data_IF_171015344532
#
_entry.id   IF_171015344532
#
_cell.length_a   1.000
_cell.length_b   1.000
_cell.length_c   1.000
_cell.angle_alpha   90.00
_cell.angle_beta   90.00
_cell.angle_gamma   90.00
#
_symmetry.space_group_name_H-M   'P 1'
#
loop_
_entity.id
_entity.type
_entity.pdbx_description
1 polymer ?
#
# COMPACT_ATOMS: atom_id res chain seq x y z
N UNK A 1 18.06 -4.97 30.71
CA UNK A 1 16.98 -4.88 31.02
C UNK A 1 16.59 -3.90 29.60
N UNK A 2 17.61 -2.79 29.52
CA UNK A 2 17.08 -2.17 28.34
C UNK A 2 17.86 -2.65 27.10
N UNK A 3 18.20 -3.15 27.14
CA UNK A 3 18.34 -3.73 25.86
C UNK A 3 17.47 -5.06 25.29
N UNK A 4 16.93 -5.44 26.18
CA UNK A 4 15.45 -6.23 25.91
C UNK A 4 14.43 -5.24 25.27
N UNK A 5 14.09 -3.88 26.11
CA UNK A 5 13.01 -3.03 25.63
C UNK A 5 13.51 -2.67 24.32
N UNK A 6 15.04 -2.12 24.46
CA UNK A 6 15.01 -1.85 22.51
C UNK A 6 15.10 -2.67 21.62
N UNK A 7 15.05 -3.80 21.88
CA UNK A 7 15.01 -5.26 21.01
C UNK A 7 13.47 -5.21 21.10
N UNK A 8 12.60 -4.92 22.03
CA UNK A 8 10.93 -4.83 21.89
C UNK A 8 10.59 -3.63 20.87
N UNK A 9 11.17 -2.50 20.80
CA UNK A 9 10.80 -1.46 20.08
C UNK A 9 11.16 -1.68 18.77
N UNK A 10 12.29 -2.13 18.75
CA UNK A 10 12.57 -2.42 17.35
C UNK A 10 12.12 -3.55 16.74
N UNK A 11 11.51 -4.28 17.07
CA UNK A 11 10.30 -5.21 16.81
C UNK A 11 9.47 -4.75 16.21
N UNK A 12 8.66 -3.46 16.91
CA UNK A 12 7.58 -3.22 16.91
C UNK A 12 7.52 -2.18 15.50
N UNK A 13 8.86 -1.63 15.37
CA UNK A 13 9.05 -0.76 14.28
C UNK A 13 8.74 -1.79 13.04
N UNK A 14 10.25 -2.37 13.36
CA UNK A 14 9.83 -3.48 12.03
C UNK A 14 8.70 -4.31 11.47
N UNK A 15 7.48 -4.22 13.02
CA UNK A 15 6.26 -5.03 12.19
C UNK A 15 5.55 -3.67 11.40
N UNK A 16 5.85 -2.36 12.11
CA UNK A 16 5.05 -1.34 11.16
C UNK A 16 5.62 -0.76 10.25
N UNK A 17 6.83 -0.91 9.57
CA UNK A 17 7.42 -0.98 8.50
C UNK A 17 7.06 -1.74 7.49
N UNK A 18 6.90 -3.09 8.14
CA UNK A 18 6.84 -4.01 7.29
C UNK A 18 5.11 -4.20 6.70
N UNK A 19 4.49 -3.61 7.23
CA UNK A 19 2.70 -3.62 7.32
C UNK A 19 2.51 -2.13 6.40
N UNK A 20 3.81 -1.36 6.14
CA UNK A 20 3.83 0.26 5.27
C UNK A 20 4.34 -0.27 3.84
N UNK A 21 5.55 -1.46 4.03
CA UNK A 21 5.61 -1.72 3.01
C UNK A 21 5.11 -2.83 1.79
N UNK A 22 4.19 -3.51 2.72
CA UNK A 22 2.94 -4.37 1.92
C UNK A 22 1.80 -3.43 1.17
N UNK A 23 1.19 -2.18 2.52
CA UNK A 23 0.41 -1.47 1.65
C UNK A 23 0.92 -0.70 0.94
N UNK A 24 1.95 -0.35 0.59
CA UNK A 24 2.29 0.48 -0.60
C UNK A 24 2.37 -0.73 -2.11
N UNK A 25 3.20 -1.97 -1.30
CA UNK A 25 3.14 -2.73 -2.86
C UNK A 25 1.81 -2.88 -3.32
N UNK A 26 0.90 -2.74 -2.42
CA UNK A 26 -0.66 -3.27 -2.81
C UNK A 26 -1.25 -2.17 -4.09
N UNK A 27 -0.44 -1.02 -3.60
CA UNK A 27 -1.24 0.47 -3.92
C UNK A 27 -0.83 0.43 -5.39
N UNK A 28 0.49 -0.12 -5.45
CA UNK A 28 1.38 0.01 -6.23
C UNK A 28 1.06 -0.99 -7.39
N UNK A 29 0.55 -2.24 -6.99
CA UNK A 29 -0.12 -3.41 -8.01
C UNK A 29 -1.03 -2.77 -8.36
N UNK A 30 -1.85 -2.35 -7.71
CA UNK A 30 -3.36 -1.57 -8.09
C UNK A 30 -3.66 -0.72 -9.03
N UNK A 31 -2.17 0.34 -8.94
CA UNK A 31 -1.92 1.62 -10.00
C UNK A 31 -1.36 0.95 -11.25
N UNK A 32 -0.54 0.17 -10.99
CA UNK A 32 0.14 -0.87 -12.69
C UNK A 32 -1.08 -1.55 -13.32
N UNK A 33 -2.28 -1.97 -12.46
CA UNK A 33 -3.39 -3.08 -13.43
C UNK A 33 -4.36 -1.57 -13.60
N UNK A 34 -4.86 -0.35 -12.93
CA UNK A 34 -5.42 0.20 -13.75
C UNK A 34 -4.85 0.88 -15.04
N UNK A 35 -4.24 0.76 -15.74
CA UNK A 35 -3.78 0.92 -17.31
C UNK A 35 -4.96 0.49 -18.21
N UNK A 36 -6.47 0.40 -17.55
CA UNK A 36 -7.76 0.36 -18.75
C UNK A 36 -8.06 1.61 -18.25
N UNK A 37 -8.92 2.49 -18.55
CA UNK A 37 -9.75 3.23 -18.56
C UNK A 37 -11.41 2.68 -18.24
N UNK A 38 -11.04 1.90 -16.56
CA UNK A 38 -12.71 1.59 -16.33
C UNK A 38 -13.10 3.29 -15.69
N UNK A 39 -14.15 3.40 -16.22
CA UNK A 39 -15.11 4.79 -15.95
C UNK A 39 -14.85 4.50 -14.12
N UNK A 40 -14.39 5.29 -13.66
CA UNK A 40 -14.25 5.91 -11.92
C UNK A 40 -15.61 6.63 -12.38
N UNK A 41 -16.72 6.64 -12.44
CA UNK A 41 -18.11 6.65 -12.00
C UNK A 41 -17.92 7.67 -10.73
N UNK A 42 -17.54 9.15 -10.88
CA UNK A 42 -17.49 10.33 -9.61
C UNK A 42 -19.15 10.23 -9.97
N UNK A 43 -19.94 9.63 -9.38
CA UNK A 43 -21.31 9.98 -8.77
C UNK A 43 -21.20 10.75 -7.47
N UNK A 44 -21.55 12.65 -8.12
CA UNK A 44 -21.93 13.26 -6.78
C UNK A 44 -22.66 12.67 -5.97
N UNK A 45 -23.38 12.50 -4.50
CA UNK A 45 -24.20 12.22 -3.66
C UNK A 45 -25.50 13.24 -4.26
N UNK A 46 -26.60 12.55 -4.67
CA UNK A 46 -27.47 13.18 -4.99
C UNK A 46 -28.28 13.75 -3.35
N UNK A 47 -28.34 14.79 -3.17
CA UNK A 47 -28.94 15.65 -2.93
C UNK A 47 -29.80 15.86 -2.92
N UNK A 48 -31.37 15.02 -2.52
CA UNK A 48 -32.77 15.26 -2.45
C UNK A 48 -33.22 16.56 -2.05
N UNK A 49 -33.01 17.24 -2.94
CA UNK A 49 -34.06 18.98 -2.49
C UNK A 49 -35.36 18.24 -2.95
N UNK A 50 -36.14 18.08 -1.93
CA UNK A 50 -37.73 18.13 -1.61
C UNK A 50 -37.79 19.89 -2.09
N UNK A 51 -38.36 21.37 -2.79
CA UNK A 51 -38.95 21.79 -2.90
C UNK A 51 -40.47 21.80 -2.60
N UNK A 52 -41.28 22.01 -1.99
CA UNK A 52 -42.53 22.19 -2.03
C UNK A 52 -42.72 23.41 -2.65
N UNK A 53 -43.05 23.90 -3.80
CA UNK A 53 -44.22 24.40 -4.57
C UNK A 53 -45.49 24.35 -4.58
N UNK A 54 -45.91 25.57 -3.92
CA UNK A 54 -47.52 25.82 -3.70
C UNK A 54 -48.42 25.87 -4.95
N UNK A 55 -49.78 25.29 -4.72
CA UNK A 55 -50.71 25.63 -5.30
C UNK A 55 -50.72 27.37 -6.48
N UNK A 56 -50.70 27.05 -7.42
CA UNK A 56 -51.36 27.99 -8.18
C UNK A 56 -52.24 27.62 -9.05
N UNK A 57 -53.56 28.01 -8.79
CA UNK A 57 -54.92 28.00 -9.51
C UNK A 57 -54.82 28.27 -10.65
N UNK A 58 -54.95 27.67 -11.40
CA UNK A 58 -55.06 28.38 -12.85
C UNK A 58 -56.71 27.27 -13.15
N UNK A 59 -57.41 28.32 -13.27
CA UNK A 59 -58.76 28.33 -13.67
C UNK A 59 -58.42 27.80 -14.43
N UNK A 60 -60.05 26.53 -15.07
CA UNK A 60 -60.55 26.24 -15.83
C UNK A 60 -61.02 27.02 -16.98
N UNK A 61 -60.04 27.25 -18.13
CA UNK A 61 -60.91 27.85 -19.67
C UNK A 61 -60.86 26.66 -20.57
N UNK A 62 -62.38 26.65 -20.95
CA UNK A 62 -62.13 25.36 -21.62
C UNK A 62 -61.93 25.62 -23.32
N UNK A 63 -61.34 24.36 -23.74
CA UNK A 63 -60.44 24.33 -24.82
C UNK A 63 -61.81 25.08 -25.95
N UNK A 64 -61.99 25.84 -27.13
CA UNK A 64 -63.11 25.66 -28.21
C UNK A 64 -63.18 24.50 -28.48
N UNK A 65 -64.47 23.98 -29.10
CA UNK A 65 -64.58 23.02 -30.32
C UNK A 65 -64.35 23.26 -31.67
N UNK A 66 -63.26 23.20 -31.66
CA UNK A 66 -63.21 23.28 -33.19
C UNK A 66 -61.86 22.73 -33.80
N UNK A 67 -61.19 21.58 -33.23
CA UNK A 67 -60.11 20.84 -34.25
C UNK A 67 -61.37 19.64 -35.13
N UNK A 68 -61.01 20.25 -36.54
CA UNK A 68 -61.08 19.06 -37.56
C UNK A 68 -60.23 17.66 -37.11
N UNK A 69 -61.14 16.58 -36.78
CA UNK A 69 -60.25 15.35 -37.24
C UNK A 69 -59.87 15.40 -38.23
N UNK A 70 -58.93 15.88 -38.81
CA UNK A 70 -57.87 15.41 -39.53
C UNK A 70 -57.48 13.82 -39.44
N UNK A 71 -57.99 13.00 -39.97
CA UNK A 71 -57.37 11.18 -40.21
C UNK A 71 -55.88 11.76 -40.44
N UNK A 72 -55.13 11.43 -39.34
CA UNK A 72 -53.70 11.31 -39.52
C UNK A 72 -53.72 9.78 -40.30
N UNK A 73 -53.16 10.11 -41.45
CA UNK A 73 -53.02 8.80 -42.15
C UNK A 73 -51.31 8.87 -41.63
N UNK A 74 -50.93 7.30 -41.17
CA UNK A 74 -49.85 7.26 -40.28
C UNK A 74 -48.57 7.76 -41.83
N UNK A 75 -49.08 7.14 -42.78
CA UNK A 75 -48.01 7.65 -43.98
C UNK A 75 -47.63 9.19 -43.86
N UNK A 76 -48.47 9.77 -43.66
CA UNK A 76 -48.58 11.35 -43.82
C UNK A 76 -47.07 11.54 -42.85
N UNK A 77 -47.75 11.36 -41.73
CA UNK A 77 -46.97 11.74 -40.28
C UNK A 77 -45.30 11.28 -40.40
N UNK A 78 -45.35 9.62 -40.99
CA UNK A 78 -44.19 9.61 -41.36
C UNK A 78 -43.57 9.97 -42.59
N UNK A 79 -43.85 10.15 -43.62
CA UNK A 79 -43.33 10.68 -44.97
C UNK A 79 -42.69 11.84 -44.14
N UNK A 80 -43.23 12.96 -43.92
CA UNK A 80 -43.02 13.89 -43.19
C UNK A 80 -41.93 13.91 -41.96
N UNK A 81 -41.76 12.90 -41.12
CA UNK A 81 -40.79 12.71 -40.22
C UNK A 81 -39.42 12.24 -40.89
N UNK A 82 -39.65 11.48 -42.10
CA UNK A 82 -38.63 11.13 -43.40
C UNK A 82 -38.06 12.22 -43.74
N UNK A 83 -38.99 13.23 -44.18
CA UNK A 83 -38.37 14.88 -44.86
C UNK A 83 -37.11 15.14 -44.39
N UNK A 84 -37.85 15.52 -42.37
CA UNK A 84 -37.16 16.03 -40.96
C UNK A 84 -35.81 15.33 -41.40
N UNK A 85 -35.93 14.09 -41.18
CA UNK A 85 -34.69 13.40 -40.98
C UNK A 85 -33.25 13.57 -42.29
N UNK A 86 -33.89 13.13 -43.55
CA UNK A 86 -33.19 13.41 -44.81
C UNK A 86 -32.67 14.83 -44.80
N UNK A 87 -33.62 15.92 -44.37
CA UNK A 87 -32.90 17.49 -44.04
C UNK A 87 -31.89 17.47 -42.83
N UNK A 88 -31.98 16.75 -41.96
CA UNK A 88 -31.23 16.94 -40.61
C UNK A 88 -30.11 15.70 -41.24
N UNK A 89 -29.99 15.20 -41.85
CA UNK A 89 -28.68 14.69 -42.63
C UNK A 89 -28.31 15.03 -43.42
N UNK A 90 -28.75 15.73 -44.21
CA UNK A 90 -27.83 16.56 -45.25
C UNK A 90 -27.58 18.23 -44.71
N UNK A 91 -28.57 18.21 -43.67
CA UNK A 91 -27.90 19.58 -42.88
C UNK A 91 -26.23 19.07 -41.72
N UNK A 92 -26.59 18.13 -41.67
CA UNK A 92 -25.60 17.28 -40.92
C UNK A 92 -24.03 17.22 -41.55
N UNK A 93 -24.69 16.55 -42.43
CA UNK A 93 -23.51 16.28 -43.97
C UNK A 93 -22.96 17.61 -44.40
N UNK A 94 -23.38 18.64 -44.49
CA UNK A 94 -22.90 19.87 -44.93
C UNK A 94 -22.29 20.91 -43.69
N UNK A 95 -22.61 20.50 -42.67
CA UNK A 95 -21.74 21.03 -41.05
C UNK A 95 -20.84 20.10 -41.14
N UNK A 96 -20.69 19.10 -41.46
CA UNK A 96 -19.21 18.09 -41.21
C UNK A 96 -18.22 18.77 -42.50
N UNK A 97 -18.79 19.36 -43.54
CA UNK A 97 -17.76 19.64 -44.42
C UNK A 97 -17.54 21.05 -44.36
N UNK A 98 -18.16 21.62 -43.12
CA UNK A 98 -17.94 23.24 -43.18
C UNK A 98 -16.70 23.15 -42.46
N UNK A 99 -15.38 24.19 -43.01
CA UNK A 99 -13.89 24.15 -42.65
C UNK A 99 -14.00 25.25 -40.89
N UNK A 100 -14.90 25.18 -40.97
CA UNK A 100 -15.07 26.18 -39.39
C UNK A 100 -15.49 24.66 -38.42
N UNK A 101 -16.41 23.83 -38.31
CA UNK A 101 -16.50 23.03 -37.75
C UNK A 101 -15.41 21.76 -37.58
N UNK A 102 -14.58 21.65 -39.00
CA UNK A 102 -13.30 20.55 -38.63
C UNK A 102 -12.28 21.49 -37.69
N UNK A 103 -11.82 22.94 -38.14
CA UNK A 103 -11.19 23.51 -37.58
C UNK A 103 -11.65 23.00 -35.78
N UNK A 104 -13.08 23.56 -35.09
CA UNK A 104 -13.38 23.29 -34.15
C UNK A 104 -13.17 22.08 -33.38
N UNK A 105 -13.61 20.79 -34.28
CA UNK A 105 -13.40 19.03 -33.88
C UNK A 105 -11.72 19.04 -33.71
N UNK A 106 -10.79 19.40 -34.71
CA UNK A 106 -9.61 19.56 -34.39
C UNK A 106 -8.62 20.27 -33.32
N UNK A 107 -8.98 21.37 -33.10
CA UNK A 107 -9.52 21.99 -31.71
C UNK A 107 -9.42 21.01 -30.52
N UNK A 108 -10.38 20.68 -30.85
CA UNK A 108 -11.37 19.77 -29.35
C UNK A 108 -10.40 18.71 -29.32
N UNK A 109 -9.92 18.08 -30.25
CA UNK A 109 -9.38 16.59 -30.23
C UNK A 109 -7.76 16.88 -30.02
N UNK A 110 -7.41 18.37 -30.10
CA UNK A 110 -5.95 18.55 -29.41
C UNK A 110 -5.76 18.76 -28.16
N UNK A 111 -6.74 19.79 -27.63
CA UNK A 111 -7.55 19.53 -26.03
C UNK A 111 -7.30 18.52 -25.34
N UNK A 112 -8.28 17.47 -26.19
CA UNK A 112 -8.54 16.07 -25.50
C UNK A 112 -7.29 14.91 -25.34
N UNK A 113 -6.29 15.28 -26.55
CA UNK A 113 -4.77 14.87 -26.50
C UNK A 113 -4.06 15.36 -25.33
N UNK A 114 -4.13 16.89 -25.54
CA UNK A 114 -3.76 17.61 -23.95
C UNK A 114 -4.04 16.98 -22.47
N UNK A 115 -5.22 16.75 -22.44
CA UNK A 115 -5.47 16.26 -21.05
C UNK A 115 -5.20 14.88 -20.83
N UNK A 116 -5.78 13.78 -21.48
CA UNK A 116 -5.25 12.67 -21.43
C UNK A 116 -3.58 12.77 -21.37
N UNK A 117 -2.72 13.51 -21.80
CA UNK A 117 -1.17 13.44 -21.63
C UNK A 117 -1.00 13.89 -20.26
N UNK A 118 -1.60 15.19 -19.89
CA UNK A 118 -1.55 15.40 -18.41
C UNK A 118 -2.18 14.60 -17.43
N UNK A 119 -2.68 13.73 -17.76
CA UNK A 119 -3.41 12.84 -17.25
C UNK A 119 -2.03 11.72 -16.92
N UNK A 120 -2.03 11.23 -17.86
CA UNK A 120 -0.93 10.51 -17.96
C UNK A 120 0.56 10.99 -16.79
N UNK A 121 1.02 11.53 -17.23
CA UNK A 121 2.47 12.51 -16.64
C UNK A 121 2.09 12.96 -15.17
N UNK A 122 0.74 13.02 -14.81
CA UNK A 122 0.25 12.81 -13.05
C UNK A 122 0.17 11.31 -12.95
N UNK A 123 -0.62 10.38 -13.42
CA UNK A 123 -0.06 9.21 -12.95
C UNK A 123 1.36 8.73 -12.83
N UNK A 124 2.01 9.08 -13.59
CA UNK A 124 3.00 8.47 -13.78
C UNK A 124 4.09 9.45 -12.41
N UNK A 125 3.94 10.86 -12.44
CA UNK A 125 4.41 11.09 -11.47
C UNK A 125 3.91 10.53 -9.64
N UNK A 126 2.84 10.16 -9.72
CA UNK A 126 2.04 9.63 -8.31
C UNK A 126 2.49 8.07 -8.13
N UNK A 127 2.90 7.21 -9.85
CA UNK A 127 3.84 6.06 -9.11
C UNK A 127 4.84 5.95 -8.85
N UNK A 128 6.08 6.83 -9.44
CA UNK A 128 6.83 7.28 -9.32
C UNK A 128 7.74 7.76 -7.77
N UNK A 129 6.50 9.06 -7.38
CA UNK A 129 6.77 9.05 -5.57
C UNK A 129 6.43 8.02 -4.97
N UNK A 130 5.44 6.99 -5.26
CA UNK A 130 4.96 5.75 -4.17
C UNK A 130 6.01 4.64 -4.60
N UNK A 131 6.88 4.80 -5.62
CA UNK A 131 8.07 3.90 -5.78
C UNK A 131 9.31 4.52 -4.79
N UNK A 132 9.26 5.74 -4.58
CA UNK A 132 10.32 6.39 -4.07
C UNK A 132 10.29 6.01 -2.56
N UNK A 133 9.04 6.05 -1.74
CA UNK A 133 8.32 5.38 -0.39
C UNK A 133 8.65 4.45 -0.53
N UNK A 134 8.21 3.51 -1.05
CA UNK A 134 8.94 2.05 -1.17
C UNK A 134 10.32 1.86 -0.68
N UNK A 135 10.97 2.36 -1.54
CA UNK A 135 12.51 2.26 -1.69
C UNK A 135 12.97 2.73 -0.10
N UNK A 136 12.49 4.03 0.33
CA UNK A 136 12.99 4.25 1.45
C UNK A 136 13.11 3.55 2.37
N UNK A 137 11.42 3.34 2.48
CA UNK A 137 11.08 2.19 3.62
C UNK A 137 11.34 0.68 3.64
N UNK A 138 11.84 0.42 2.56
CA UNK A 138 12.78 -0.90 2.45
C UNK A 138 14.53 -0.73 3.23
N UNK A 139 14.53 0.75 2.56
CA UNK A 139 16.03 0.66 3.32
C UNK A 139 16.17 0.54 4.87
N UNK A 140 14.91 1.86 5.25
CA UNK A 140 14.81 1.61 6.51
C UNK A 140 14.57 0.66 7.45
N UNK A 141 13.85 -0.59 6.37
CA UNK A 141 13.60 -2.10 7.25
C UNK A 141 14.68 -2.57 7.33
N UNK A 142 16.00 -2.22 6.39
CA UNK A 142 16.88 -3.01 6.31
C UNK A 142 17.94 -2.88 7.69
N UNK A 143 17.84 -1.47 7.74
CA UNK A 143 18.68 -0.94 8.71
C UNK A 143 18.27 -1.45 9.83
N UNK A 144 17.20 -1.17 10.27
CA UNK A 144 16.40 -2.10 11.32
C UNK A 144 16.11 -3.65 11.95
N UNK A 145 16.37 -4.13 10.59
CA UNK A 145 16.94 -5.44 10.84
C UNK A 145 18.45 -5.53 11.03
N UNK A 146 19.26 -5.13 10.79
CA UNK A 146 20.74 -5.11 10.81
C UNK A 146 20.86 -4.96 12.59
N UNK A 147 20.30 -3.83 12.94
CA UNK A 147 20.15 -3.17 14.47
C UNK A 147 19.26 -4.28 15.27
N UNK A 148 18.53 -4.69 15.23
CA UNK A 148 17.66 -5.64 15.52
C UNK A 148 19.06 -7.10 15.80
N UNK A 149 19.40 -7.82 14.39
CA UNK A 149 20.59 -8.52 14.64
C UNK A 149 21.19 -8.45 15.79
N UNK A 150 21.94 -7.14 15.34
CA UNK A 150 23.26 -6.93 16.53
C UNK A 150 22.94 -6.39 17.83
N UNK A 151 21.82 -5.96 18.23
CA UNK A 151 20.72 -6.28 19.75
C UNK A 151 20.85 -7.44 19.95
N UNK A 152 20.28 -8.18 19.15
CA UNK A 152 19.89 -10.00 19.54
C UNK A 152 21.50 -10.83 20.15
N UNK A 153 22.50 -10.06 19.31
CA UNK A 153 23.84 -11.22 19.32
C UNK A 153 24.23 -10.20 20.83
N UNK A 154 23.89 -9.32 21.37
CA UNK A 154 24.66 -8.52 21.96
C UNK A 154 23.82 -9.27 23.42
N UNK A 155 22.67 -9.47 23.39
CA UNK A 155 21.91 -10.04 24.07
C UNK A 155 22.15 -11.39 24.86
N UNK A 156 22.11 -12.56 23.84
CA UNK A 156 22.88 -13.63 23.99
C UNK A 156 23.97 -13.57 24.48
N UNK A 157 24.58 -12.48 23.86
CA UNK A 157 26.64 -12.60 24.56
C UNK A 157 26.54 -12.49 25.95
N UNK A 158 26.00 -11.66 26.57
CA UNK A 158 25.50 -10.74 27.68
C UNK A 158 25.03 -12.44 29.12
N UNK A 159 23.74 -13.04 28.17
CA UNK A 159 23.40 -14.28 28.73
C UNK A 159 24.24 -15.39 28.60
N UNK A 160 24.86 -15.41 27.88
CA UNK A 160 25.83 -16.45 28.08
C UNK A 160 27.35 -16.69 28.77
N UNK A 161 27.55 -15.36 28.52
CA UNK A 161 28.37 -14.90 29.36
C UNK A 161 28.01 -14.79 30.97
N UNK A 162 27.26 -14.42 30.91
CA UNK A 162 26.27 -14.60 32.53
C UNK A 162 25.68 -16.27 32.99
N UNK A 163 25.76 -17.31 32.32
CA UNK A 163 25.45 -18.14 32.37
C UNK A 163 26.97 -19.00 32.42
N UNK A 164 27.69 -18.93 31.81
CA UNK A 164 29.40 -19.39 32.22
C UNK A 164 29.88 -18.86 33.61
N UNK A 165 30.13 -17.79 33.92
CA UNK A 165 30.14 -17.00 35.18
C UNK A 165 29.79 -18.18 36.07
N UNK A 166 28.31 -18.36 36.01
CA UNK A 166 27.83 -19.68 37.27
C UNK A 166 28.23 -20.73 37.02
N UNK A 167 28.91 -21.34 36.14
CA UNK A 167 29.42 -22.55 35.33
C UNK A 167 30.39 -22.63 36.36
N UNK A 168 31.59 -21.65 36.36
CA UNK A 168 32.19 -21.53 36.31
C UNK A 168 33.00 -21.96 38.38
N UNK A 169 31.51 -21.86 38.84
CA UNK A 169 32.10 -22.10 40.42
C UNK A 169 31.85 -23.94 40.35
N UNK A 170 31.20 -24.22 39.39
CA UNK A 170 30.77 -26.26 39.03
C UNK A 170 32.15 -27.14 38.36
N UNK A 171 32.35 -28.08 38.68
CA UNK A 171 33.11 -28.81 38.00
C UNK A 171 32.67 -29.66 36.86
N UNK A 172 33.37 -29.01 35.53
CA UNK A 172 32.51 -29.64 34.47
C UNK A 172 33.40 -31.36 34.21
N UNK A 173 32.25 -32.23 33.62
CA UNK A 173 32.97 -33.68 33.43
C UNK A 173 33.85 -33.67 31.81
N UNK A 174 34.64 -34.55 31.70
CA UNK A 174 35.15 -34.38 30.33
C UNK A 174 34.02 -35.24 29.36
N UNK A 175 32.60 -35.73 29.81
CA UNK A 175 31.89 -36.36 28.75
C UNK A 175 31.25 -35.57 28.24
N UNK A 176 30.13 -35.79 27.13
CA UNK A 176 29.65 -35.33 26.25
C UNK A 176 27.64 -35.98 26.47
N UNK A 177 26.76 -35.64 26.87
CA UNK A 177 26.95 -33.93 27.14
C UNK A 177 27.89 -33.42 28.80
N UNK A 178 28.59 -32.48 28.33
CA UNK A 178 28.94 -31.55 29.89
C UNK A 178 28.57 -31.46 31.41
N UNK A 179 28.42 -32.78 31.92
CA UNK A 179 27.56 -32.51 33.20
C UNK A 179 28.64 -31.32 33.96
N UNK A 180 27.81 -30.96 34.87
CA UNK A 180 27.95 -29.96 36.01
C UNK A 180 28.15 -30.08 37.39
N UNK A 181 28.94 -30.42 38.19
CA UNK A 181 28.44 -30.90 39.46
C UNK A 181 29.11 -30.32 41.15
N UNK A 182 28.89 -30.48 41.75
CA UNK A 182 29.48 -29.38 42.90
C UNK A 182 29.71 -30.75 44.25
N UNK A 183 30.73 -30.69 45.06
CA UNK A 183 31.17 -31.65 45.83
C UNK A 183 30.77 -30.92 46.89
N UNK A 184 29.40 -31.84 47.99
CA UNK A 184 29.17 -31.20 49.32
C UNK A 184 30.07 -30.67 50.40
N UNK A 185 31.51 -31.07 49.94
CA UNK A 185 32.87 -31.01 50.84
C UNK A 185 33.47 -30.48 50.29
N UNK A 186 34.76 -29.44 50.94
CA UNK A 186 35.63 -28.82 49.56
C UNK A 186 37.03 -29.80 49.86
N UNK A 187 37.68 -30.08 48.94
CA UNK A 187 38.83 -31.00 49.32
C UNK A 187 39.85 -30.50 48.39
N UNK A 188 40.95 -30.08 48.50
CA UNK A 188 42.01 -30.08 47.91
C UNK A 188 42.54 -31.06 46.35
N UNK A 189 41.82 -32.51 47.09
CA UNK A 189 42.32 -33.02 45.82
C UNK A 189 41.22 -32.74 44.94
N UNK A 190 40.23 -31.59 45.08
CA UNK A 190 39.28 -31.42 43.19
C UNK A 190 39.87 -30.02 42.80
N UNK A 191 40.67 -29.31 43.72
CA UNK A 191 41.57 -27.99 42.59
C UNK A 191 42.13 -28.39 41.59
N UNK A 192 42.50 -29.26 41.27
CA UNK A 192 43.01 -29.33 39.84
C UNK A 192 41.90 -29.56 38.32
N UNK A 193 41.16 -30.00 38.99
CA UNK A 193 39.51 -30.47 38.15
C UNK A 193 38.95 -29.04 37.97
N UNK A 194 38.96 -28.10 39.47
CA UNK A 194 38.67 -26.65 39.14
C UNK A 194 39.22 -26.15 38.46
N UNK A 195 40.70 -25.99 38.45
CA UNK A 195 41.41 -25.25 37.51
C UNK A 195 41.05 -25.74 36.17
N UNK A 196 41.27 -26.94 35.45
CA UNK A 196 40.60 -27.63 34.35
C UNK A 196 38.98 -26.99 33.72
N UNK A 197 38.49 -26.90 34.94
CA UNK A 197 36.90 -26.22 34.41
C UNK A 197 36.93 -24.86 34.42
N UNK A 198 37.67 -23.83 34.91
CA UNK A 198 38.09 -22.25 35.10
C UNK A 198 38.52 -22.32 33.85
N UNK A 199 39.55 -23.19 33.17
CA UNK A 199 40.05 -22.77 31.76
C UNK A 199 39.08 -23.35 30.81
N UNK A 200 38.53 -24.23 30.57
CA UNK A 200 37.25 -24.34 29.60
C UNK A 200 36.32 -23.33 29.61
N UNK A 201 35.94 -22.92 30.87
CA UNK A 201 34.66 -21.65 30.70
C UNK A 201 35.64 -20.83 29.84
N UNK A 202 36.81 -20.13 30.53
CA UNK A 202 37.60 -19.26 30.38
C UNK A 202 37.88 -19.34 28.69
N UNK A 203 38.09 -20.54 27.64
CA UNK A 203 38.11 -20.78 26.13
C UNK A 203 36.64 -20.63 25.68
N UNK A 204 35.28 -20.85 26.55
CA UNK A 204 34.26 -20.41 26.01
C UNK A 204 33.60 -19.00 25.79
N UNK A 205 34.66 -18.33 26.96
CA UNK A 205 33.88 -16.83 27.45
C UNK A 205 35.01 -16.03 25.87
N UNK A 206 35.96 -16.30 26.04
CA UNK A 206 37.29 -15.81 24.98
C UNK A 206 36.26 -16.27 23.16
N UNK A 207 35.77 -17.57 22.87
CA UNK A 207 34.79 -18.14 22.15
C UNK A 207 33.89 -16.93 21.89
N UNK A 208 32.71 -16.98 22.66
CA UNK A 208 31.84 -15.94 23.04
C UNK A 208 32.01 -14.65 22.61
N UNK A 209 33.02 -14.04 22.95
CA UNK A 209 33.67 -12.83 22.68
C UNK A 209 33.80 -12.55 21.43
N UNK A 210 34.45 -13.23 20.60
CA UNK A 210 35.04 -13.41 19.27
C UNK A 210 34.25 -13.12 18.09
N UNK A 211 33.21 -14.41 19.07
CA UNK A 211 32.33 -14.63 17.30
C UNK A 211 30.96 -13.42 18.28
N UNK A 212 30.83 -12.99 19.12
CA UNK A 212 29.18 -12.53 19.17
C UNK A 212 29.88 -10.76 20.02
N UNK A 213 31.07 -10.37 20.15
CA UNK A 213 31.86 -9.23 20.86
C UNK A 213 32.07 -8.57 19.21
N UNK A 214 32.12 -8.89 18.40
CA UNK A 214 32.80 -8.29 16.73
C UNK A 214 31.61 -7.60 16.01
N UNK A 215 30.34 -7.31 16.38
CA UNK A 215 29.22 -6.82 16.42
C UNK A 215 28.83 -5.30 16.60
#
# INVERSE_FOLDING_TARGET
MLVQNEIHSLRRKRALLQSRCRRLETRLATANSSGAPEEASTAPPSITMHDDVEDQDISKEEPPTNRPRVSTDGRFLRATLLGHLQKAQRDLASERDNPETQRRMAALEHVDAKVANQERQRMEAVIEEMNQKLTDTKNLLSTVEEELSQKQSQLMGSVLTNHYSHMAKFIATKTQPTLWWMPGKESEALEPLRRSTSQFVGHKLEDIKTRLGQC
#
